data_IF_357731558584
#
_entry.id   IF_357731558584
#
_cell.length_a   1.000
_cell.length_b   1.000
_cell.length_c   1.000
_cell.angle_alpha   90.00
_cell.angle_beta   90.00
_cell.angle_gamma   90.00
#
_symmetry.space_group_name_H-M   'P 1'
#
loop_
_entity.id
_entity.type
_entity.pdbx_description
1 polymer ?
#
# COMPACT_ATOMS: atom_id res chain seq x y z
N UNK A 1 44.70 -5.47 46.24
CA UNK A 1 43.30 -5.04 46.99
C UNK A 1 42.20 -3.48 45.68
N UNK A 2 41.54 -3.55 45.45
CA UNK A 2 40.37 -3.36 44.89
C UNK A 2 41.13 -2.81 43.27
N UNK A 3 40.74 -2.79 42.33
CA UNK A 3 39.39 -2.03 41.53
C UNK A 3 39.31 -0.37 41.35
N UNK A 4 39.39 0.03 40.20
CA UNK A 4 38.02 0.04 39.07
C UNK A 4 38.70 0.16 37.81
N UNK A 5 37.98 -0.65 37.28
CA UNK A 5 38.41 -0.63 35.29
C UNK A 5 37.13 0.57 35.20
N UNK A 6 37.68 1.48 34.37
CA UNK A 6 36.70 2.52 33.57
C UNK A 6 36.53 2.32 32.43
N UNK A 7 35.64 1.00 31.96
CA UNK A 7 35.45 0.78 31.14
C UNK A 7 34.25 2.69 31.09
N UNK A 8 34.83 3.22 29.58
CA UNK A 8 34.09 4.59 28.86
C UNK A 8 33.08 3.78 27.96
N UNK A 9 31.81 3.03 28.33
CA UNK A 9 30.86 2.65 27.24
C UNK A 9 31.15 4.63 26.24
N UNK A 10 31.14 4.24 25.13
CA UNK A 10 31.14 4.88 23.80
C UNK A 10 29.83 5.00 23.73
N UNK A 11 28.46 5.56 23.77
CA UNK A 11 27.18 5.10 23.90
C UNK A 11 27.48 6.01 22.24
N UNK A 12 27.36 4.41 21.49
CA UNK A 12 26.91 4.39 19.66
C UNK A 12 25.24 5.38 19.91
N UNK A 13 25.28 6.30 20.39
CA UNK A 13 23.88 7.20 19.26
C UNK A 13 24.00 6.98 18.07
N UNK A 14 23.53 5.93 17.97
CA UNK A 14 22.87 5.52 16.37
C UNK A 14 21.63 6.89 16.49
N UNK A 15 22.31 8.12 16.15
CA UNK A 15 21.48 8.88 15.57
C UNK A 15 20.26 8.13 14.62
N UNK A 16 19.29 7.58 15.14
CA UNK A 16 18.05 7.13 13.93
C UNK A 16 17.79 8.35 13.33
N UNK A 17 18.16 8.27 12.13
CA UNK A 17 18.10 9.04 11.47
C UNK A 17 16.93 8.70 10.67
N UNK A 18 15.68 9.09 10.94
CA UNK A 18 14.54 8.91 10.31
C UNK A 18 14.55 9.52 9.17
N UNK A 19 14.87 8.77 8.40
CA UNK A 19 15.31 8.93 6.57
C UNK A 19 13.76 9.95 6.44
N UNK A 20 13.50 10.81 6.66
CA UNK A 20 12.27 11.88 6.02
C UNK A 20 12.22 11.46 4.53
N UNK A 21 11.41 10.66 4.35
CA UNK A 21 10.63 10.33 2.76
C UNK A 21 11.27 11.55 1.80
N UNK A 22 11.75 12.39 1.99
CA UNK A 22 11.33 13.66 1.46
C UNK A 22 11.84 13.79 -0.01
N UNK A 23 12.00 12.63 -0.58
CA UNK A 23 12.44 12.33 -2.03
C UNK A 23 11.20 12.42 -2.60
N UNK A 24 9.52 12.34 -2.42
CA UNK A 24 8.95 12.23 -3.07
C UNK A 24 7.83 12.87 -3.64
N UNK A 25 7.09 13.48 -4.69
CA UNK A 25 5.99 14.31 -4.50
C UNK A 25 4.80 13.60 -3.88
N UNK A 26 4.46 14.77 -2.81
CA UNK A 26 3.54 14.18 -1.96
C UNK A 26 2.52 13.35 -2.76
N UNK A 27 2.15 13.71 -3.74
CA UNK A 27 0.74 13.71 -4.18
C UNK A 27 0.80 12.90 -5.83
N UNK A 28 0.49 11.69 -6.17
CA UNK A 28 0.89 11.27 -7.39
C UNK A 28 -0.82 10.80 -8.20
N UNK A 29 -0.42 11.00 -9.23
CA UNK A 29 -1.99 10.76 -10.31
C UNK A 29 -1.95 9.14 -10.82
N UNK A 30 -2.90 8.68 -10.53
CA UNK A 30 -3.59 7.29 -10.91
C UNK A 30 -3.31 6.66 -12.52
N UNK A 31 -2.88 5.44 -13.12
CA UNK A 31 -2.82 5.44 -14.39
C UNK A 31 -3.72 4.40 -14.57
N UNK A 32 -3.83 3.46 -13.88
CA UNK A 32 -4.48 2.63 -13.86
C UNK A 32 -4.90 1.82 -12.69
N UNK A 33 -5.88 1.07 -13.02
CA UNK A 33 -6.89 0.26 -12.29
C UNK A 33 -7.11 -1.15 -12.43
N UNK A 34 -7.02 -2.31 -11.28
CA UNK A 34 -7.65 -3.70 -11.59
C UNK A 34 -8.96 -3.82 -10.93
N UNK A 35 -9.50 -4.77 -11.53
CA UNK A 35 -11.33 -4.86 -10.52
C UNK A 35 -11.22 -6.42 -10.94
N UNK A 36 -12.05 -6.98 -10.44
CA UNK A 36 -12.03 -8.60 -10.46
C UNK A 36 -13.38 -8.53 -11.68
N UNK A 37 -13.38 -9.49 -12.27
CA UNK A 37 -14.13 -9.84 -13.26
C UNK A 37 -15.60 -10.53 -12.45
N UNK A 38 -16.71 -10.71 -13.28
CA UNK A 38 -18.13 -11.10 -12.32
C UNK A 38 -17.74 -12.34 -11.69
N UNK A 39 -16.55 -13.50 -12.47
CA UNK A 39 -16.67 -14.55 -11.63
C UNK A 39 -15.27 -14.47 -10.55
N UNK A 40 -15.96 -13.68 -9.23
CA UNK A 40 -15.24 -13.77 -8.46
C UNK A 40 -14.42 -15.14 -7.25
N UNK A 41 -14.90 -16.59 -8.46
CA UNK A 41 -14.33 -17.60 -7.62
C UNK A 41 -12.76 -17.35 -7.94
N UNK A 42 -12.17 -17.19 -9.32
CA UNK A 42 -10.95 -17.17 -9.68
C UNK A 42 -10.08 -16.17 -9.73
N UNK A 43 -10.57 -14.94 -8.91
CA UNK A 43 -9.54 -13.95 -8.81
C UNK A 43 -8.80 -13.08 -9.66
N UNK A 44 -9.49 -13.11 -10.71
CA UNK A 44 -8.41 -12.56 -12.00
C UNK A 44 -9.10 -10.80 -11.89
N UNK A 45 -7.68 -10.54 -12.23
CA UNK A 45 -8.30 -8.90 -12.44
C UNK A 45 -7.98 -9.18 -13.49
N UNK A 46 -9.09 -7.71 -13.94
CA UNK A 46 -9.06 -7.32 -15.20
C UNK A 46 -8.50 -5.96 -15.34
N UNK A 47 -7.07 -5.22 -15.75
CA UNK A 47 -6.47 -4.27 -15.68
C UNK A 47 -6.81 -3.13 -16.56
N UNK A 48 -7.33 -2.08 -16.48
CA UNK A 48 -7.16 -1.06 -17.43
C UNK A 48 -6.86 0.90 -17.08
N UNK A 49 -7.22 1.23 -18.07
CA UNK A 49 -6.57 2.84 -17.58
C UNK A 49 -7.40 3.21 -16.73
N UNK A 50 -7.38 4.00 -15.69
CA UNK A 50 -8.41 4.78 -14.86
C UNK A 50 -9.60 5.73 -15.63
N UNK A 51 -9.43 6.30 -16.74
CA UNK A 51 -10.17 6.92 -17.78
C UNK A 51 -11.27 6.29 -18.76
N UNK A 52 -10.81 5.02 -18.52
CA UNK A 52 -11.85 3.48 -18.83
C UNK A 52 -12.34 3.13 -17.94
N UNK A 53 -12.38 3.29 -16.27
CA UNK A 53 -12.69 3.17 -15.76
C UNK A 53 -14.50 3.45 -14.99
N UNK A 54 -15.62 2.78 -14.71
CA UNK A 54 -16.26 3.78 -14.47
C UNK A 54 -15.98 4.73 -13.13
N UNK A 55 -16.98 5.69 -13.62
CA UNK A 55 -16.30 7.49 -12.78
C UNK A 55 -16.47 7.39 -11.55
N UNK A 56 -17.38 6.64 -10.76
CA UNK A 56 -17.06 6.14 -9.50
C UNK A 56 -16.20 5.86 -8.92
N UNK A 57 -15.16 4.72 -9.79
CA UNK A 57 -14.17 4.22 -8.98
C UNK A 57 -12.94 4.61 -9.78
N UNK A 58 -12.98 5.83 -10.30
CA UNK A 58 -11.79 6.73 -10.75
C UNK A 58 -10.95 7.31 -9.71
N UNK A 59 -9.61 6.86 -9.38
CA UNK A 59 -8.55 7.63 -8.24
C UNK A 59 -7.90 8.68 -9.51
N UNK A 60 -7.99 9.49 -8.86
CA UNK A 60 -7.72 10.56 -9.50
C UNK A 60 -6.25 11.19 -8.27
N UNK A 61 -5.97 11.04 -7.78
CA UNK A 61 -4.73 12.09 -6.83
C UNK A 61 -4.77 10.71 -5.74
N UNK A 62 -3.39 10.07 -5.44
CA UNK A 62 -3.23 9.51 -4.30
C UNK A 62 -2.12 10.40 -2.98
N UNK A 63 -2.21 10.59 -2.29
CA UNK A 63 -1.29 11.63 -0.94
C UNK A 63 -0.76 10.59 0.14
N UNK A 64 0.43 10.18 -0.31
CA UNK A 64 0.70 9.52 0.69
C UNK A 64 2.11 10.12 1.82
N UNK A 65 1.92 10.36 3.02
CA UNK A 65 2.67 10.31 4.04
C UNK A 65 2.91 8.90 4.21
N UNK A 66 4.35 8.58 4.20
CA UNK A 66 4.73 6.92 4.09
C UNK A 66 4.56 6.51 5.51
N UNK A 67 4.92 7.13 6.90
CA UNK A 67 4.95 6.68 8.30
C UNK A 67 3.34 7.24 8.66
N UNK A 68 2.71 7.72 8.54
CA UNK A 68 1.65 8.73 8.96
C UNK A 68 0.15 7.76 8.16
N UNK A 69 -0.02 8.24 7.25
CA UNK A 69 -1.38 8.24 6.10
C UNK A 69 -1.20 8.11 4.95
N UNK A 70 -2.53 7.64 4.28
CA UNK A 70 -2.80 7.89 3.07
C UNK A 70 -3.96 8.34 2.73
N UNK A 71 -4.32 9.40 1.81
CA UNK A 71 -5.94 9.83 1.19
C UNK A 71 -5.76 9.90 -0.37
N UNK A 72 -7.00 9.30 -0.71
CA UNK A 72 -7.24 8.90 -2.08
C UNK A 72 -8.59 9.83 -2.39
N UNK A 73 -8.23 10.81 -3.82
CA UNK A 73 -9.72 11.48 -4.26
C UNK A 73 -9.97 11.00 -5.40
N UNK A 74 -10.83 10.64 -5.12
CA UNK A 74 -11.50 9.68 -6.67
C UNK A 74 -12.30 11.21 -7.67
N UNK A 75 -13.07 11.23 -9.01
CA UNK A 75 -13.31 11.72 -9.96
C UNK A 75 -14.23 13.37 -9.42
N UNK A 76 -15.66 12.17 -8.74
CA UNK A 76 -16.70 12.54 -8.22
C UNK A 76 -16.34 12.35 -6.56
N UNK A 77 -15.44 12.51 -5.96
CA UNK A 77 -15.71 11.99 -4.36
C UNK A 77 -15.59 13.87 -4.04
N UNK A 78 -16.72 14.26 -3.20
CA UNK A 78 -16.17 15.10 -2.84
C UNK A 78 -15.33 15.46 -1.54
N UNK A 79 -14.74 14.68 -1.32
CA UNK A 79 -14.03 14.82 0.09
C UNK A 79 -12.75 13.51 -0.41
N UNK A 80 -11.53 13.97 0.23
CA UNK A 80 -10.30 12.83 -0.24
C UNK A 80 -10.73 11.76 0.98
N UNK A 81 -10.49 10.66 0.65
CA UNK A 81 -10.57 9.07 1.73
C UNK A 81 -9.63 9.15 2.39
N UNK A 82 -9.28 9.38 4.05
CA UNK A 82 -8.22 9.73 4.74
C UNK A 82 -8.38 7.61 5.20
N UNK A 83 -6.92 7.70 5.10
CA UNK A 83 -6.50 6.51 6.23
C UNK A 83 -5.28 6.41 6.77
N UNK A 84 -4.94 5.55 7.72
CA UNK A 84 -3.86 5.51 8.73
C UNK A 84 -3.06 4.42 8.84
N UNK A 85 -1.74 4.88 8.99
CA UNK A 85 -1.20 3.37 8.86
C UNK A 85 -1.29 2.30 10.37
N UNK A 86 -1.56 1.31 9.97
CA UNK A 86 -1.32 0.59 10.82
C UNK A 86 -0.25 -0.50 11.12
N UNK A 87 0.01 0.23 13.10
CA UNK A 87 0.91 -0.40 13.13
C UNK A 87 1.04 -2.36 13.55
N UNK A 88 1.93 -2.86 12.60
CA UNK A 88 2.08 -4.63 12.55
C UNK A 88 2.94 -5.19 13.77
N UNK A 89 2.31 -6.46 14.07
CA UNK A 89 3.50 -6.81 14.86
C UNK A 89 3.96 -7.86 13.73
N UNK A 90 5.16 -7.84 14.03
CA UNK A 90 6.46 -9.29 13.20
C UNK A 90 5.26 -10.55 12.77
N UNK A 91 4.22 -10.95 12.91
CA UNK A 91 3.63 -11.87 13.23
C UNK A 91 2.48 -11.27 12.21
N UNK A 92 2.16 -9.97 12.15
CA UNK A 92 0.96 -9.52 11.06
C UNK A 92 1.76 -9.21 9.99
N UNK A 93 2.55 -8.95 9.93
CA UNK A 93 4.00 -8.31 8.62
C UNK A 93 4.01 -9.81 7.99
N UNK A 94 4.01 -10.95 8.48
CA UNK A 94 4.06 -12.09 7.79
C UNK A 94 3.07 -12.29 7.30
N UNK A 95 1.69 -11.37 7.53
CA UNK A 95 0.75 -12.02 6.31
C UNK A 95 0.65 -10.94 5.30
N UNK A 96 1.54 -10.49 4.92
CA UNK A 96 1.49 -9.96 3.64
C UNK A 96 3.19 -10.48 2.75
N UNK A 97 3.14 -10.46 1.66
CA UNK A 97 3.98 -10.69 0.55
C UNK A 97 5.02 -9.19 0.87
N UNK A 98 6.32 -9.94 0.74
CA UNK A 98 7.23 -8.57 1.07
C UNK A 98 7.72 -8.10 -0.23
N UNK A 99 7.29 -8.50 -1.45
CA UNK A 99 7.22 -7.99 -2.57
C UNK A 99 6.66 -8.53 -3.36
N UNK A 100 6.49 -7.77 -4.66
CA UNK A 100 5.22 -8.07 -5.88
C UNK A 100 6.12 -8.07 -7.58
N UNK A 101 6.31 -8.82 -8.23
CA UNK A 101 6.59 -8.50 -9.65
C UNK A 101 8.23 -8.76 -9.51
N UNK A 102 8.38 -10.14 -8.89
CA UNK A 102 10.36 -10.37 -8.95
C UNK A 102 10.97 -9.37 -7.96
N UNK A 103 10.57 -9.15 -7.18
CA UNK A 103 11.45 -8.44 -6.33
C UNK A 103 11.15 -6.65 -6.60
N UNK A 104 10.52 -6.29 -7.29
CA UNK A 104 10.65 -5.07 -8.10
C UNK A 104 9.50 -3.89 -6.98
N UNK A 105 8.10 -4.60 -6.60
CA UNK A 105 7.27 -3.74 -5.41
C UNK A 105 7.60 -4.33 -4.49
N UNK A 106 8.06 -3.49 -3.17
CA UNK A 106 8.37 -3.72 -1.77
C UNK A 106 7.16 -3.27 -1.42
N UNK A 107 6.69 -4.28 -0.07
CA UNK A 107 6.03 -3.95 0.98
C UNK A 107 5.99 -2.70 1.52
N UNK A 108 5.43 -1.90 1.95
CA UNK A 108 5.90 -0.31 2.67
C UNK A 108 4.61 -0.16 3.78
N UNK A 109 3.45 -0.73 3.60
CA UNK A 109 2.52 -0.71 4.73
C UNK A 109 1.11 -1.08 4.73
N UNK A 110 0.29 -0.89 5.81
CA UNK A 110 -0.88 -1.67 6.05
C UNK A 110 -1.12 0.32 6.08
N UNK A 111 -2.75 0.60 5.45
CA UNK A 111 -3.37 1.75 5.94
C UNK A 111 -5.23 1.45 6.30
N UNK A 112 -5.61 1.81 7.04
CA UNK A 112 -6.50 1.33 7.64
C UNK A 112 -7.98 3.02 7.21
N UNK A 113 -9.01 2.49 7.02
CA UNK A 113 -9.96 3.69 6.60
C UNK A 113 -10.74 4.83 8.05
N UNK A 114 -10.38 5.56 7.65
CA UNK A 114 -10.35 6.32 9.20
C UNK A 114 -11.77 6.05 9.32
N UNK A 115 -12.62 6.37 8.97
CA UNK A 115 -14.19 5.97 9.74
C UNK A 115 -14.87 5.12 9.91
N UNK A 116 -14.27 3.58 9.37
CA UNK A 116 -14.14 2.46 9.23
C UNK A 116 -13.16 1.65 10.32
N UNK A 117 -12.80 2.24 11.07
CA UNK A 117 -11.83 1.55 12.00
C UNK A 117 -12.20 0.29 12.63
N UNK A 118 -11.36 -0.65 12.46
CA UNK A 118 -11.82 -1.82 13.42
C UNK A 118 -12.99 -2.68 12.92
N UNK A 119 -12.99 -2.59 11.58
CA UNK A 119 -13.97 -3.28 10.94
C UNK A 119 -13.47 -3.90 9.51
N UNK A 120 -12.14 -3.73 9.53
CA UNK A 120 -11.76 -4.97 8.23
C UNK A 120 -11.68 -4.03 6.63
N UNK A 121 -11.43 -2.81 6.96
CA UNK A 121 -10.94 -1.98 5.34
C UNK A 121 -9.49 -1.24 5.29
N UNK A 122 -8.87 -1.82 4.32
CA UNK A 122 -7.68 -1.32 4.49
C UNK A 122 -7.08 -1.35 2.88
N UNK A 123 -6.24 -0.75 3.13
CA UNK A 123 -4.77 -0.71 1.90
C UNK A 123 -3.82 -1.25 2.21
N UNK A 124 -3.33 -2.07 1.39
CA UNK A 124 -2.37 -2.74 1.70
C UNK A 124 -1.76 -1.89 0.37
N UNK A 125 -0.12 -1.04 0.97
CA UNK A 125 0.99 -0.22 0.24
C UNK A 125 1.71 -1.07 -0.51
N UNK A 126 2.53 -0.96 -1.40
CA UNK A 126 3.84 -1.42 -2.09
C UNK A 126 4.08 -0.35 -2.70
N UNK A 127 5.87 -0.35 -3.25
CA UNK A 127 6.55 0.52 -3.65
C UNK A 127 7.63 0.18 -4.35
N UNK A 128 7.98 0.81 -5.48
CA UNK A 128 8.92 0.69 -5.97
C UNK A 128 9.56 2.42 -6.91
N UNK A 129 10.81 2.69 -6.27
CA UNK A 129 10.61 4.32 -7.05
C UNK A 129 9.91 4.86 -7.00
N UNK A 130 9.44 6.06 -7.75
CA UNK A 130 8.06 6.39 -8.35
C UNK A 130 6.73 5.58 -8.23
N UNK A 131 7.04 4.43 -8.47
CA UNK A 131 5.49 3.72 -8.64
C UNK A 131 5.02 2.91 -7.49
N UNK A 132 3.60 3.20 -7.39
CA UNK A 132 3.13 2.52 -6.35
C UNK A 132 2.21 1.40 -6.15
N UNK A 133 1.67 0.70 -5.96
CA UNK A 133 0.61 -0.58 -5.71
C UNK A 133 0.21 -0.52 -5.01
N UNK A 134 -1.53 -0.32 -5.09
CA UNK A 134 -2.43 -0.01 -3.63
C UNK A 134 -3.61 -1.20 -4.10
N UNK A 135 -3.54 -2.09 -2.77
CA UNK A 135 -4.45 -3.41 -2.90
C UNK A 135 -5.69 -2.88 -1.99
N UNK A 136 -6.80 -2.71 -2.43
CA UNK A 136 -8.11 -2.67 -1.47
C UNK A 136 -7.94 -3.95 -1.27
N UNK A 137 -8.18 -3.91 0.56
CA UNK A 137 -9.11 -5.43 0.90
C UNK A 137 -10.08 -5.23 1.80
N UNK A 138 -11.20 -5.52 1.49
CA UNK A 138 -13.01 -5.67 2.80
C UNK A 138 -13.02 -7.22 3.25
N UNK A 139 -13.58 -7.17 4.25
CA UNK A 139 -14.07 -8.49 4.56
C UNK A 139 -15.03 -8.90 3.65
N UNK A 140 -15.64 -9.93 3.08
CA UNK A 140 -16.49 -10.35 2.68
C UNK A 140 -17.26 -10.26 1.47
N UNK A 141 -17.32 -9.08 0.57
CA UNK A 141 -17.44 -8.97 -0.84
C UNK A 141 -16.25 -7.75 -1.15
N UNK A 142 -15.09 -8.77 -1.99
CA UNK A 142 -13.96 -8.31 -2.49
C UNK A 142 -13.87 -7.44 -3.39
N UNK A 143 -14.24 -6.44 -3.74
CA UNK A 143 -13.47 -5.07 -4.43
C UNK A 143 -12.04 -4.96 -4.60
N UNK A 144 -11.22 -5.85 -4.92
CA UNK A 144 -9.90 -5.08 -5.37
C UNK A 144 -9.73 -4.38 -6.17
N UNK A 145 -10.16 -2.90 -5.49
CA UNK A 145 -8.78 -2.08 -6.64
C UNK A 145 -7.41 -1.86 -6.51
N UNK A 146 -7.28 -2.48 -6.97
CA UNK A 146 -5.42 -2.28 -7.37
C UNK A 146 -5.16 -0.86 -8.05
N UNK A 147 -4.62 0.08 -7.47
CA UNK A 147 -4.02 1.60 -8.31
C UNK A 147 -2.80 1.26 -8.13
N UNK A 148 -2.73 1.85 -9.44
CA UNK A 148 -0.94 2.03 -9.62
C UNK A 148 -0.70 3.51 -10.28
N UNK A 149 0.49 3.95 -9.70
CA UNK A 149 0.99 5.07 -10.59
C UNK A 149 2.63 4.06 -11.09
N UNK A 150 2.32 4.55 -12.75
CA UNK A 150 3.45 3.99 -13.03
C UNK A 150 4.28 5.77 -13.61
N UNK A 151 5.80 5.56 -13.99
CA UNK A 151 6.27 6.57 -14.89
C UNK A 151 6.13 6.24 -16.30
N UNK A 152 5.75 4.77 -16.65
CA UNK A 152 5.93 4.53 -18.06
C UNK A 152 4.24 4.06 -18.37
N UNK A 153 4.05 4.38 -19.80
CA UNK A 153 2.39 4.01 -20.05
C UNK A 153 2.24 2.51 -20.21
N UNK A 154 3.48 1.31 -20.05
CA UNK A 154 2.91 0.21 -19.79
C UNK A 154 2.91 -0.76 -18.70
N UNK A 155 1.81 -1.33 -18.54
CA UNK A 155 1.02 -1.71 -17.33
C UNK A 155 2.27 -2.83 -16.65
N UNK A 156 3.14 -3.10 -15.94
CA UNK A 156 4.19 -4.65 -15.85
C UNK A 156 3.30 -5.75 -15.36
N UNK A 157 2.01 -5.58 -14.47
CA UNK A 157 1.72 -6.58 -13.64
C UNK A 157 0.38 -7.29 -15.04
N UNK A 158 0.08 -6.18 -16.32
CA UNK A 158 -0.53 -7.00 -17.63
C UNK A 158 0.09 -7.90 -18.19
N UNK A 159 1.24 -7.13 -18.81
CA UNK A 159 2.76 -7.60 -19.46
C UNK A 159 2.69 -9.42 -18.90
N UNK A 160 3.17 -9.24 -17.53
CA UNK A 160 3.81 -10.17 -16.66
C UNK A 160 2.88 -11.26 -16.69
N UNK A 161 1.43 -11.23 -16.90
CA UNK A 161 0.19 -11.95 -16.93
C UNK A 161 0.13 -12.46 -15.17
N UNK A 162 0.25 -11.24 -14.11
CA UNK A 162 0.03 -11.57 -12.77
C UNK A 162 -0.75 -11.81 -12.15
N UNK A 163 -1.27 -13.10 -11.52
CA UNK A 163 -2.52 -13.10 -10.83
C UNK A 163 -1.95 -12.89 -8.92
N UNK A 164 -2.51 -12.16 -8.31
CA UNK A 164 -2.64 -11.84 -7.12
C UNK A 164 -2.72 -12.79 -6.20
N UNK A 165 -2.05 -13.33 -5.30
CA UNK A 165 -2.49 -14.37 -4.49
C UNK A 165 -3.52 -13.70 -3.30
N UNK A 166 -4.52 -14.28 -3.20
CA UNK A 166 -5.68 -14.33 -2.33
C UNK A 166 -5.84 -14.74 -1.00
N UNK A 167 -6.34 -14.14 0.13
CA UNK A 167 -6.66 -14.65 1.20
C UNK A 167 -7.96 -13.79 1.27
N UNK A 168 -9.10 -14.75 2.04
CA UNK A 168 -9.89 -14.06 2.47
C UNK A 168 -10.93 -13.06 3.40
N UNK A 169 -9.55 -13.13 4.20
CA UNK A 169 -9.94 -12.41 5.30
C UNK A 169 -8.20 -12.48 6.61
N UNK A 170 -8.21 -10.90 6.68
CA UNK A 170 -7.50 -10.31 7.72
C UNK A 170 -7.81 -9.40 8.21
N UNK A 171 -7.69 -9.98 9.96
CA UNK A 171 -7.82 -9.31 10.85
C UNK A 171 -6.72 -9.04 11.84
N UNK A 172 -6.83 -7.88 12.29
CA UNK A 172 -5.36 -7.34 13.53
C UNK A 172 -6.43 -7.49 15.03
N UNK A 173 -7.11 -8.03 15.06
CA UNK A 173 -7.86 -7.97 16.35
C UNK A 173 -7.12 -9.39 16.73
#
# INVERSE_FOLDING_TARGET
MRIILTVILGISFFACKTQKSSDYPAELSCNYGATTTGDSSKGTFVWQKTYQMPEKNHPVLLHWGADTSLSITYKYGTKPIHFFKVPLTEKQRKMFPDYYLNNTFHFAGVYEHEAYRGIGFYFVFYRYKNQVLVQHRQSLNFLMAVMMHLDTPENPFEKAGYLFPFKKEIRFK
#
